data_IF_721656655332
#
_entry.id   IF_721656655332
#
_cell.length_a   1.000
_cell.length_b   1.000
_cell.length_c   1.000
_cell.angle_alpha   90.00
_cell.angle_beta   90.00
_cell.angle_gamma   90.00
#
_symmetry.space_group_name_H-M   'P 1'
#
loop_
_entity.id
_entity.type
_entity.pdbx_description
1 polymer ?
#
# COMPACT_ATOMS: atom_id res chain seq x y z
N UNK A 1 26.94 21.47 -11.12
CA UNK A 1 26.46 22.96 -12.23
C UNK A 1 25.19 23.65 -11.62
N UNK A 2 24.02 23.02 -12.38
CA UNK A 2 22.77 23.11 -12.17
C UNK A 2 22.25 23.65 -10.91
N UNK A 3 23.07 22.93 -9.58
CA UNK A 3 22.12 22.75 -8.18
C UNK A 3 22.23 24.10 -7.80
N UNK A 4 23.89 24.11 -7.89
CA UNK A 4 24.46 25.87 -7.85
C UNK A 4 24.36 26.55 -7.96
N UNK A 5 23.77 27.00 -9.46
CA UNK A 5 23.51 28.33 -10.06
C UNK A 5 22.04 28.49 -9.40
N UNK A 6 21.33 27.69 -9.53
CA UNK A 6 19.56 27.47 -8.67
C UNK A 6 19.67 28.33 -7.60
N UNK A 7 20.68 27.07 -6.72
CA UNK A 7 21.11 28.17 -5.02
C UNK A 7 21.44 29.46 -5.39
N UNK A 8 22.22 30.06 -6.03
CA UNK A 8 22.95 31.31 -6.32
C UNK A 8 21.61 32.30 -6.84
N UNK A 9 20.98 31.88 -7.97
CA UNK A 9 19.50 32.85 -8.51
C UNK A 9 19.55 33.85 -7.86
N UNK A 10 18.80 33.93 -6.53
CA UNK A 10 18.33 34.81 -6.02
C UNK A 10 19.73 35.66 -4.69
N UNK A 11 21.08 35.16 -4.91
CA UNK A 11 22.22 35.83 -4.48
C UNK A 11 22.58 37.30 -4.89
N UNK A 12 23.16 38.05 -4.00
CA UNK A 12 23.70 38.93 -4.20
C UNK A 12 24.80 38.94 -5.55
N UNK A 13 24.73 40.28 -6.46
CA UNK A 13 25.34 40.13 -7.42
C UNK A 13 26.81 39.18 -7.17
N UNK A 14 27.63 40.37 -6.18
CA UNK A 14 29.09 39.74 -6.46
C UNK A 14 29.06 38.41 -5.71
N UNK A 15 28.26 37.38 -5.44
CA UNK A 15 28.67 35.52 -5.11
C UNK A 15 28.25 35.43 -6.30
N UNK A 16 27.24 35.74 -7.39
CA UNK A 16 26.84 35.41 -8.69
C UNK A 16 27.69 35.43 -9.22
N UNK A 17 28.35 36.33 -9.19
CA UNK A 17 29.99 37.23 -10.17
C UNK A 17 31.24 36.09 -9.73
N UNK A 18 31.21 36.20 -8.48
CA UNK A 18 32.27 35.09 -7.89
C UNK A 18 32.30 33.32 -8.03
N UNK A 19 31.26 32.86 -8.39
CA UNK A 19 30.38 31.81 -8.79
C UNK A 19 30.95 31.56 -10.07
N UNK A 20 30.60 32.53 -10.73
CA UNK A 20 30.73 32.38 -12.47
C UNK A 20 32.74 32.39 -12.71
N UNK A 21 33.17 33.29 -12.09
CA UNK A 21 34.33 33.02 -12.00
C UNK A 21 35.01 31.72 -11.60
N UNK A 22 34.80 31.05 -10.76
CA UNK A 22 34.63 29.93 -10.23
C UNK A 22 34.52 28.72 -11.02
N UNK A 23 33.44 28.89 -11.69
CA UNK A 23 33.20 28.13 -13.05
C UNK A 23 34.16 28.03 -14.12
N UNK A 24 34.10 29.05 -14.09
CA UNK A 24 35.38 29.83 -15.47
C UNK A 24 36.89 29.09 -15.17
N UNK A 25 37.24 29.01 -13.77
CA UNK A 25 37.97 28.66 -13.41
C UNK A 25 38.32 26.90 -13.40
N UNK A 26 37.30 26.64 -13.22
CA UNK A 26 37.79 24.95 -12.92
C UNK A 26 37.30 24.89 -14.45
N UNK A 27 36.86 25.26 -15.27
CA UNK A 27 36.04 25.27 -16.53
C UNK A 27 34.88 24.01 -17.04
N UNK A 28 34.05 24.27 -15.59
CA UNK A 28 32.74 23.75 -15.78
C UNK A 28 31.89 23.98 -16.91
N UNK A 29 31.30 22.73 -17.10
CA UNK A 29 30.36 22.92 -18.77
C UNK A 29 29.12 22.69 -18.17
N UNK A 30 28.06 22.97 -19.00
CA UNK A 30 26.43 22.98 -18.58
C UNK A 30 26.29 21.58 -18.46
N UNK A 31 26.48 20.95 -19.65
CA UNK A 31 26.39 19.28 -20.00
C UNK A 31 27.99 18.63 -20.00
N UNK A 32 27.80 17.54 -19.18
CA UNK A 32 28.94 16.32 -18.58
C UNK A 32 28.81 14.67 -19.80
N UNK A 33 29.70 14.59 -20.17
CA UNK A 33 29.67 12.77 -19.98
C UNK A 33 29.93 12.41 -19.24
N UNK A 34 29.19 11.19 -18.90
CA UNK A 34 29.28 10.27 -17.96
C UNK A 34 28.71 9.16 -18.11
N UNK A 35 29.33 7.79 -17.29
CA UNK A 35 28.41 6.57 -17.70
C UNK A 35 27.35 6.42 -16.64
N UNK A 36 26.44 5.73 -17.83
CA UNK A 36 25.06 5.66 -16.72
C UNK A 36 25.51 4.69 -15.42
N UNK A 37 26.66 3.94 -15.02
CA UNK A 37 27.43 3.98 -13.51
C UNK A 37 27.16 5.10 -12.90
N UNK A 38 28.27 5.96 -13.16
CA UNK A 38 28.80 7.29 -12.88
C UNK A 38 27.68 7.95 -12.09
N UNK A 39 26.39 8.26 -13.41
CA UNK A 39 25.26 9.12 -12.88
C UNK A 39 24.40 8.35 -12.29
N UNK A 40 24.16 7.23 -12.26
CA UNK A 40 23.67 6.73 -11.01
C UNK A 40 23.97 6.28 -9.85
N UNK A 41 25.02 6.26 -9.79
CA UNK A 41 25.42 5.46 -8.30
C UNK A 41 26.58 6.66 -7.55
N UNK A 42 27.50 7.53 -8.12
CA UNK A 42 28.48 8.07 -7.78
C UNK A 42 29.79 8.76 -9.02
N UNK A 43 29.95 9.96 -9.03
CA UNK A 43 31.08 10.44 -9.07
C UNK A 43 31.44 11.81 -8.73
N UNK A 44 32.85 12.01 -8.30
CA UNK A 44 33.50 13.55 -8.33
C UNK A 44 33.08 14.25 -9.09
N UNK A 45 32.03 15.33 -8.76
CA UNK A 45 32.38 16.51 -9.11
C UNK A 45 33.06 17.67 -8.52
N UNK A 46 33.78 18.54 -9.44
CA UNK A 46 34.32 19.49 -9.21
C UNK A 46 34.27 20.53 -8.19
N UNK A 47 33.14 21.19 -8.47
CA UNK A 47 32.15 21.89 -7.59
C UNK A 47 31.66 21.55 -6.18
N UNK A 48 31.52 20.09 -6.28
CA UNK A 48 31.10 19.61 -5.20
C UNK A 48 32.36 19.35 -4.22
N UNK A 49 33.61 18.92 -5.22
CA UNK A 49 34.87 18.74 -3.92
C UNK A 49 35.00 20.14 -3.46
N UNK A 50 35.39 21.28 -4.39
CA UNK A 50 35.49 22.52 -3.93
C UNK A 50 34.61 22.93 -2.39
N UNK A 51 33.12 22.77 -2.93
CA UNK A 51 32.21 23.15 -1.51
C UNK A 51 32.54 22.21 -0.26
N UNK A 52 32.95 21.13 -0.14
CA UNK A 52 33.14 20.55 0.84
C UNK A 52 34.96 21.42 1.64
N UNK A 53 35.40 21.88 0.91
CA UNK A 53 36.98 22.68 1.36
C UNK A 53 36.34 24.11 1.94
N UNK A 54 35.01 24.74 1.31
CA UNK A 54 35.15 25.94 1.77
C UNK A 54 33.93 26.41 2.67
N UNK A 55 32.95 25.28 2.40
CA UNK A 55 31.67 25.69 3.06
C UNK A 55 31.48 25.28 4.40
N UNK A 56 31.23 25.99 5.70
CA UNK A 56 31.26 25.55 7.16
C UNK A 56 30.29 24.25 7.52
N UNK A 57 30.90 23.46 8.22
CA UNK A 57 30.70 21.95 8.84
C UNK A 57 29.27 22.11 8.81
N UNK A 58 28.16 23.19 9.36
CA UNK A 58 26.75 23.11 9.34
C UNK A 58 26.32 23.33 8.00
N UNK A 59 26.44 23.34 7.04
CA UNK A 59 26.23 23.75 5.76
C UNK A 59 26.45 22.15 4.71
N UNK A 60 27.50 21.93 5.27
CA UNK A 60 28.13 20.48 4.22
C UNK A 60 26.74 19.27 3.85
N UNK A 61 27.27 19.34 2.43
CA UNK A 61 26.20 18.19 1.64
C UNK A 61 26.59 16.62 2.66
N UNK A 62 25.88 16.25 2.82
CA UNK A 62 26.31 15.19 3.47
C UNK A 62 26.76 13.69 2.53
N UNK A 63 26.81 14.18 1.22
CA UNK A 63 27.37 13.22 0.53
C UNK A 63 28.83 13.76 -0.06
N UNK A 64 29.36 12.03 -0.81
CA UNK A 64 30.80 12.72 -0.93
C UNK A 64 30.96 12.86 -2.65
N UNK A 65 30.04 12.23 -3.46
CA UNK A 65 29.62 12.18 -4.72
C UNK A 65 28.58 12.87 -5.41
N UNK A 66 28.08 13.11 -6.87
CA UNK A 66 26.81 13.52 -7.33
C UNK A 66 26.60 12.14 -7.76
N UNK A 67 25.36 11.44 -7.37
CA UNK A 67 24.52 10.50 -8.22
C UNK A 67 23.12 10.47 -7.57
N UNK A 68 22.47 9.95 -8.72
CA UNK A 68 20.86 9.92 -9.01
C UNK A 68 20.45 9.44 -7.43
N UNK A 69 20.72 8.14 -7.29
CA UNK A 69 21.06 6.85 -6.75
C UNK A 69 22.51 6.38 -5.54
N UNK A 70 23.06 7.85 -5.51
CA UNK A 70 23.77 7.91 -4.23
C UNK A 70 23.61 6.94 -3.31
N UNK A 71 24.61 6.41 -2.53
CA UNK A 71 24.23 5.86 -0.88
C UNK A 71 23.18 5.46 -1.15
N UNK A 72 22.84 4.89 -1.93
CA UNK A 72 21.50 3.84 -2.16
C UNK A 72 21.22 2.02 -2.48
N UNK A 73 22.46 1.98 -3.13
CA UNK A 73 22.82 0.65 -2.87
C UNK A 73 23.06 -0.11 -1.45
N UNK A 74 22.17 -0.98 -0.83
CA UNK A 74 22.44 -1.40 0.36
C UNK A 74 21.28 -1.36 1.19
N UNK A 75 21.50 -1.79 2.08
CA UNK A 75 20.25 -1.36 3.57
C UNK A 75 20.25 -0.37 4.05
N UNK A 76 19.54 0.65 3.80
CA UNK A 76 19.50 2.02 4.36
C UNK A 76 19.31 1.66 6.08
N UNK A 77 20.16 3.01 6.99
CA UNK A 77 20.22 2.60 8.22
C UNK A 77 19.00 3.80 8.88
N UNK A 78 18.15 4.48 7.84
CA UNK A 78 16.79 4.68 8.49
C UNK A 78 15.96 3.29 9.18
N UNK A 79 15.39 4.79 9.99
CA UNK A 79 14.04 3.85 10.66
C UNK A 79 13.23 4.22 10.11
N UNK A 80 11.91 2.91 9.93
CA UNK A 80 10.80 3.29 9.43
C UNK A 80 9.72 1.81 10.79
N UNK A 81 9.21 2.83 11.44
CA UNK A 81 8.18 2.30 12.13
C UNK A 81 6.77 2.17 11.93
N UNK A 82 6.25 0.99 11.59
CA UNK A 82 4.60 0.51 11.29
C UNK A 82 4.03 0.13 12.50
N UNK A 83 2.53 0.24 12.00
CA UNK A 83 1.53 -0.20 12.62
C UNK A 83 1.73 -1.87 12.17
N UNK A 84 1.26 -2.32 13.32
CA UNK A 84 1.42 -3.84 13.42
C UNK A 84 -0.49 -4.97 13.20
N UNK A 85 -1.24 -3.82 12.79
CA UNK A 85 -3.12 -4.05 13.00
C UNK A 85 -3.30 -4.87 14.55
N UNK A 86 -2.37 -4.92 14.99
CA UNK A 86 -2.98 -5.80 16.78
C UNK A 86 -3.76 -5.07 17.30
N UNK A 87 -3.82 -3.42 17.29
CA UNK A 87 -4.58 -2.66 18.30
C UNK A 87 -5.75 -2.74 17.36
N UNK A 88 -5.71 -2.32 16.30
CA UNK A 88 -6.70 -1.50 14.90
C UNK A 88 -5.99 -2.27 13.70
N UNK A 89 -6.70 -2.87 12.88
CA UNK A 89 -6.51 -3.72 11.59
C UNK A 89 -6.78 -2.35 10.86
N UNK A 90 -6.98 -1.51 10.90
CA UNK A 90 -7.09 -0.41 9.44
C UNK A 90 -6.05 0.15 9.79
N UNK A 91 -5.28 0.45 10.76
CA UNK A 91 -3.86 0.91 10.67
C UNK A 91 -3.07 -0.17 10.08
N UNK A 92 -3.61 -1.27 9.72
CA UNK A 92 -2.12 -2.35 9.33
C UNK A 92 -1.34 -2.02 7.78
N UNK A 93 0.05 -1.55 8.43
CA UNK A 93 1.02 -1.53 7.35
C UNK A 93 1.46 0.19 6.95
N UNK A 94 0.38 0.87 8.15
CA UNK A 94 0.56 2.41 7.96
C UNK A 94 1.80 2.73 8.67
N UNK A 95 2.46 3.56 8.01
CA UNK A 95 3.95 4.18 8.74
C UNK A 95 2.96 5.39 9.44
N UNK A 96 4.03 5.19 10.95
CA UNK A 96 3.94 5.87 12.33
C UNK A 96 5.07 7.10 12.58
N UNK A 97 6.41 6.16 12.29
CA UNK A 97 7.63 6.96 12.12
C UNK A 97 8.64 6.84 11.13
N UNK A 98 8.98 8.31 10.38
CA UNK A 98 10.16 7.89 9.85
C UNK A 98 11.20 8.57 10.87
N UNK A 99 12.47 7.93 10.66
CA UNK A 99 13.45 8.26 11.46
C UNK A 99 13.24 9.07 13.36
N UNK A 100 12.07 8.93 13.81
CA UNK A 100 11.61 9.15 14.73
C UNK A 100 10.41 10.61 14.48
N UNK A 101 10.31 10.57 13.54
CA UNK A 101 9.51 11.89 12.61
C UNK A 101 7.96 11.08 12.73
N UNK A 102 6.95 11.69 13.25
CA UNK A 102 5.99 11.58 12.89
C UNK A 102 4.87 12.27 11.62
N UNK A 103 6.03 13.34 11.11
CA UNK A 103 5.33 14.67 10.08
C UNK A 103 7.04 14.89 9.34
N UNK A 104 6.39 15.07 7.86
CA UNK A 104 7.24 16.00 7.46
C UNK A 104 7.67 17.02 8.11
N UNK A 105 9.10 18.31 7.14
CA UNK A 105 9.17 19.66 7.91
C UNK A 105 9.32 20.36 6.79
N UNK A 106 8.86 19.95 5.36
CA UNK A 106 9.31 20.78 4.09
C UNK A 106 7.82 21.60 3.40
N UNK A 107 6.33 21.01 4.12
CA UNK A 107 5.66 21.79 3.23
C UNK A 107 4.91 23.15 4.77
N UNK A 108 4.08 23.19 4.15
CA UNK A 108 3.22 24.67 4.65
C UNK A 108 2.48 24.19 5.60
N UNK A 109 1.66 22.59 5.71
CA UNK A 109 0.19 22.41 6.03
C UNK A 109 0.64 21.12 6.86
N UNK A 110 -0.18 20.62 7.86
CA UNK A 110 -0.15 19.14 8.14
C UNK A 110 -0.53 18.12 7.37
N UNK A 111 -1.10 18.48 6.64
CA UNK A 111 -1.80 17.60 5.82
C UNK A 111 -0.87 16.99 4.82
N UNK A 112 0.08 17.85 4.39
CA UNK A 112 1.25 17.53 3.20
C UNK A 112 2.39 17.27 4.21
N UNK A 113 3.06 17.56 4.62
CA UNK A 113 3.43 16.83 6.08
C UNK A 113 2.95 15.67 6.61
N UNK A 114 2.38 14.87 5.97
CA UNK A 114 1.60 13.37 6.31
C UNK A 114 2.60 12.75 5.55
N UNK A 115 2.98 11.50 6.67
CA UNK A 115 3.85 10.32 6.05
C UNK A 115 2.45 8.97 6.68
N UNK A 116 1.35 9.07 6.88
CA UNK A 116 0.76 8.22 7.14
C UNK A 116 -0.10 7.42 5.92
N UNK A 117 1.15 6.66 5.68
CA UNK A 117 0.49 5.82 4.15
C UNK A 117 1.16 4.43 4.38
N UNK A 118 1.21 3.94 3.48
CA UNK A 118 1.72 2.28 3.09
C UNK A 118 3.23 2.84 2.52
N UNK A 119 3.98 1.26 2.74
CA UNK A 119 4.73 1.68 1.78
C UNK A 119 5.08 1.07 0.23
N UNK A 120 3.84 0.77 0.04
CA UNK A 120 3.28 0.17 -1.39
C UNK A 120 3.01 -1.14 -1.16
N UNK A 121 3.87 -2.30 -0.19
CA UNK A 121 3.95 -3.30 -0.14
C UNK A 121 2.32 -4.45 0.43
N UNK A 122 2.01 -3.32 1.41
CA UNK A 122 1.34 -3.86 2.15
C UNK A 122 -0.15 -2.66 2.48
N UNK A 123 -1.98 -3.02 2.60
CA UNK A 123 -2.23 -2.18 2.44
C UNK A 123 -3.38 -2.85 3.90
N UNK A 124 -4.23 -2.04 4.68
CA UNK A 124 -4.96 -2.62 5.49
C UNK A 124 -6.55 -3.30 4.54
N UNK A 125 -6.89 -4.53 5.23
CA UNK A 125 -7.45 -5.50 4.81
C UNK A 125 -8.62 -4.70 4.39
N UNK A 126 -9.81 -5.65 3.52
CA UNK A 126 -10.71 -5.52 3.36
C UNK A 126 -10.99 -3.78 2.51
N UNK A 127 -10.63 -3.64 2.24
CA UNK A 127 -10.54 -2.58 1.24
C UNK A 127 -11.69 -2.47 -0.31
N UNK A 128 -12.39 -1.19 -0.20
CA UNK A 128 -13.12 -1.13 -1.03
C UNK A 128 -12.85 0.10 -2.65
N UNK A 129 -13.85 -0.28 -3.24
CA UNK A 129 -13.38 1.05 -4.49
C UNK A 129 -13.70 2.21 -4.06
N UNK A 130 -14.36 2.59 -3.05
CA UNK A 130 -14.62 4.28 -2.50
C UNK A 130 -13.04 4.59 -1.79
N UNK A 131 -12.41 3.43 -0.94
CA UNK A 131 -11.18 3.45 -0.28
C UNK A 131 -9.55 4.46 -1.40
N UNK A 132 -9.30 4.92 -0.68
CA UNK A 132 -7.96 6.26 -0.86
C UNK A 132 -6.89 5.21 -0.39
N UNK A 133 -5.96 4.92 -1.11
CA UNK A 133 -5.25 4.17 -0.80
C UNK A 133 -4.21 5.05 -1.04
N UNK A 134 -2.83 4.92 0.42
CA UNK A 134 -1.85 6.35 0.40
C UNK A 134 -0.60 5.49 0.15
N UNK A 135 0.44 6.19 -0.15
CA UNK A 135 1.98 5.90 -0.88
C UNK A 135 2.74 6.59 0.20
N UNK A 136 3.60 6.36 0.77
CA UNK A 136 5.00 7.13 1.60
C UNK A 136 6.42 6.47 1.29
N UNK A 137 7.16 7.18 0.23
CA UNK A 137 8.10 7.07 -0.02
C UNK A 137 8.91 8.42 0.18
N UNK A 138 9.97 7.86 0.72
CA UNK A 138 11.26 9.14 1.56
C UNK A 138 11.47 9.98 0.42
N UNK A 139 11.81 9.53 -0.83
CA UNK A 139 12.23 10.17 -2.29
C UNK A 139 11.36 10.78 -3.05
N UNK A 140 9.94 10.36 -2.86
CA UNK A 140 8.90 11.06 -2.88
C UNK A 140 8.52 12.50 -2.54
N UNK A 141 9.15 12.33 -1.08
CA UNK A 141 9.42 13.57 -0.29
C UNK A 141 7.58 13.76 0.14
N UNK A 142 6.18 13.42 -0.13
CA UNK A 142 4.80 12.94 0.01
C UNK A 142 4.45 12.58 0.01
N UNK A 143 3.18 12.30 1.01
CA UNK A 143 2.30 11.37 0.22
C UNK A 143 1.52 11.10 -1.09
N UNK A 144 1.57 9.88 -1.55
CA UNK A 144 0.82 9.77 -2.66
C UNK A 144 0.08 8.99 -2.74
N UNK A 145 -1.48 9.74 -3.28
CA UNK A 145 -3.12 9.48 -2.94
C UNK A 145 -3.03 8.30 -4.12
N UNK A 146 -3.68 7.03 -3.85
CA UNK A 146 -4.24 6.39 -4.91
C UNK A 146 -5.85 6.07 -5.06
N UNK A 147 -6.03 6.10 -6.27
CA UNK A 147 -7.92 5.51 -6.37
C UNK A 147 -7.89 4.45 -7.05
N UNK A 148 -8.93 3.98 -6.85
CA UNK A 148 -9.28 2.98 -7.80
C UNK A 148 -9.54 3.04 -9.69
N UNK A 149 -9.20 2.48 -10.45
CA UNK A 149 -9.09 3.08 -11.23
C UNK A 149 -10.11 1.44 -12.08
N UNK A 150 -9.94 0.08 -11.68
CA UNK A 150 -10.56 -0.77 -12.79
C UNK A 150 -10.30 -2.04 -11.60
N UNK A 151 -10.92 -3.16 -11.70
CA UNK A 151 -11.15 -4.95 -11.29
C UNK A 151 -9.85 -5.42 -12.05
N UNK A 152 -9.17 -6.27 -11.63
CA UNK A 152 -8.17 -7.17 -12.60
C UNK A 152 -8.46 -8.56 -12.20
N UNK A 153 -7.89 -9.33 -12.89
CA UNK A 153 -7.85 -10.49 -12.87
C UNK A 153 -6.75 -11.32 -12.70
N UNK A 154 -5.73 -11.77 -12.15
CA UNK A 154 -4.36 -12.01 -11.78
C UNK A 154 -4.00 -13.51 -11.28
N UNK A 155 -4.15 -14.61 -12.09
CA UNK A 155 -4.13 -16.10 -12.03
C UNK A 155 -5.79 -16.28 -11.23
N UNK A 156 -7.30 -16.02 -11.42
CA UNK A 156 -7.88 -16.28 -10.99
C UNK A 156 -8.43 -15.39 -9.87
N UNK A 157 -7.37 -14.58 -9.33
CA UNK A 157 -7.66 -13.88 -7.90
C UNK A 157 -8.17 -12.83 -8.49
N UNK A 158 -9.14 -12.12 -8.37
CA UNK A 158 -9.91 -10.53 -8.27
C UNK A 158 -8.87 -9.86 -7.19
N UNK A 159 -8.23 -8.68 -8.22
CA UNK A 159 -8.06 -7.32 -7.53
C UNK A 159 -8.01 -6.07 -7.80
N UNK A 160 -8.07 -5.29 -7.42
CA UNK A 160 -8.28 -4.11 -7.67
C UNK A 160 -6.90 -3.18 -8.28
N UNK A 161 -6.89 -2.64 -9.37
CA UNK A 161 -5.90 -1.65 -9.92
C UNK A 161 -6.24 -0.19 -9.09
N UNK A 162 -5.09 0.31 -8.47
CA UNK A 162 -5.03 1.75 -7.81
C UNK A 162 -4.38 2.68 -8.57
N UNK A 163 -4.39 3.77 -9.17
CA UNK A 163 -3.06 4.55 -9.67
C UNK A 163 -3.54 6.24 -8.88
N UNK A 164 -2.20 6.67 -9.11
CA UNK A 164 -2.59 8.20 -8.97
C UNK A 164 -3.89 9.34 -9.36
N UNK A 165 -4.62 9.85 -8.71
CA UNK A 165 -5.30 10.71 -9.28
C UNK A 165 -4.84 11.46 -10.34
N UNK A 166 -5.40 12.22 -11.09
CA UNK A 166 -4.94 12.71 -12.19
C UNK A 166 -4.57 14.19 -12.08
N UNK A 167 -4.83 14.89 -10.85
CA UNK A 167 -4.68 15.75 -10.00
C UNK A 167 -3.64 16.14 -9.11
N UNK A 168 -2.93 14.82 -8.93
CA UNK A 168 -2.04 14.83 -8.13
C UNK A 168 -0.94 15.83 -8.05
N UNK A 169 -0.33 16.11 -9.10
CA UNK A 169 0.51 17.33 -9.47
C UNK A 169 -0.29 18.48 -10.20
N UNK A 170 -1.38 18.71 -9.91
CA UNK A 170 -1.81 19.53 -10.63
C UNK A 170 -1.81 20.70 -9.75
N UNK A 171 -1.36 22.33 -10.19
CA UNK A 171 -1.56 23.18 -9.62
C UNK A 171 -2.82 23.63 -9.40
N UNK A 172 -3.56 23.15 -7.82
CA UNK A 172 -4.95 23.83 -7.30
C UNK A 172 -4.44 23.90 -5.78
N UNK A 173 -5.62 24.29 -5.48
CA UNK A 173 -5.56 24.60 -4.38
C UNK A 173 -5.17 23.34 -3.37
N UNK A 174 -5.48 22.37 -3.61
CA UNK A 174 -5.17 21.53 -2.83
C UNK A 174 -3.53 20.72 -2.61
N UNK A 175 -2.76 21.23 -3.53
CA UNK A 175 -1.31 21.02 -4.03
C UNK A 175 -0.55 22.22 -3.44
N UNK A 176 -1.37 23.06 -3.12
CA UNK A 176 -1.13 24.77 -2.94
C UNK A 176 0.17 24.49 -1.68
N UNK A 177 -0.32 23.60 -0.80
CA UNK A 177 0.54 23.32 -0.01
C UNK A 177 2.11 22.69 0.33
N UNK A 178 2.10 22.36 -1.20
CA UNK A 178 3.53 22.26 -1.63
C UNK A 178 4.20 23.18 -2.19
N UNK A 179 4.01 24.20 -2.00
CA UNK A 179 4.92 25.60 -2.62
C UNK A 179 5.06 26.31 -1.31
N UNK A 180 6.07 25.92 -0.61
CA UNK A 180 6.20 26.86 0.66
C UNK A 180 6.65 28.54 0.08
N UNK A 181 7.58 28.31 -1.12
CA UNK A 181 7.59 29.55 -1.43
C UNK A 181 6.95 30.93 -1.78
N UNK A 182 5.37 30.25 -2.05
CA UNK A 182 4.04 31.10 -2.84
C UNK A 182 4.50 30.82 -4.26
N UNK A 183 3.62 31.36 -5.12
CA UNK A 183 3.42 31.41 -6.19
C UNK A 183 4.98 32.48 -7.03
N UNK A 184 5.07 31.61 -8.53
CA UNK A 184 4.35 30.91 -8.91
C UNK A 184 5.13 29.43 -8.74
N UNK A 185 4.05 28.26 -8.19
CA UNK A 185 4.54 26.80 -7.72
C UNK A 185 5.18 26.15 -9.02
N UNK A 186 5.65 24.60 -9.27
CA UNK A 186 5.43 23.96 -10.13
C UNK A 186 4.87 24.14 -11.12
N UNK A 187 5.37 23.94 -12.28
CA UNK A 187 4.22 23.85 -13.72
C UNK A 187 3.75 22.65 -13.29
N UNK A 188 2.35 22.84 -13.98
CA UNK A 188 0.90 21.84 -13.80
C UNK A 188 1.86 20.10 -14.40
N UNK A 189 1.43 19.09 -13.24
CA UNK A 189 1.99 17.78 -13.47
C UNK A 189 3.08 17.83 -13.26
N UNK A 190 4.24 18.80 -12.20
CA UNK A 190 5.43 18.67 -11.98
C UNK A 190 5.27 18.30 -10.55
N UNK A 191 6.24 17.75 -9.56
CA UNK A 191 6.15 17.95 -8.04
C UNK A 191 7.59 18.72 -7.73
N UNK A 192 8.00 19.28 -7.03
CA UNK A 192 9.33 19.58 -6.74
C UNK A 192 9.77 19.32 -5.58
N UNK A 193 10.51 18.87 -5.80
CA UNK A 193 11.23 18.15 -4.25
C UNK A 193 12.92 19.10 -3.94
N UNK A 194 12.72 19.57 -4.49
CA UNK A 194 14.20 20.45 -3.95
C UNK A 194 14.17 20.53 -2.31
N UNK A 195 13.08 21.04 -1.46
CA UNK A 195 12.97 21.21 -0.69
C UNK A 195 14.20 19.27 0.57
N UNK A 196 13.71 18.43 0.25
CA UNK A 196 14.05 17.00 0.44
C UNK A 196 15.27 16.86 0.05
N UNK A 197 15.49 17.35 -1.24
CA UNK A 197 16.55 17.33 -2.21
C UNK A 197 18.10 17.66 -1.64
N UNK A 198 18.07 18.51 -0.63
CA UNK A 198 19.04 19.39 -0.45
C UNK A 198 19.43 20.89 -1.01
N UNK A 199 18.09 21.25 -1.66
CA UNK A 199 17.90 22.55 -2.57
C UNK A 199 18.60 22.29 -3.80
N UNK A 200 18.72 21.18 -4.39
CA UNK A 200 19.10 20.41 -5.94
C UNK A 200 18.20 20.94 -6.34
N UNK A 201 17.63 21.39 -7.91
CA UNK A 201 16.49 22.13 -8.62
C UNK A 201 15.59 20.90 -9.22
N UNK A 202 15.39 19.54 -8.34
CA UNK A 202 14.86 18.38 -8.70
C UNK A 202 13.17 18.83 -8.50
N UNK A 203 12.64 18.11 -10.41
CA UNK A 203 11.96 18.11 -10.07
C UNK A 203 10.88 16.33 -10.87
N UNK A 204 9.53 15.89 -9.94
CA UNK A 204 9.36 14.62 -9.92
C UNK A 204 8.36 14.91 -11.26
N UNK A 205 8.13 13.60 -12.06
CA UNK A 205 7.22 13.85 -13.15
C UNK A 205 6.80 12.64 -13.15
N UNK A 206 5.10 12.16 -14.07
CA UNK A 206 5.23 10.47 -14.47
C UNK A 206 6.27 10.78 -16.09
N UNK A 207 6.29 9.38 -16.46
CA UNK A 207 7.17 9.64 -17.76
C UNK A 207 6.96 10.06 -19.04
N UNK A 208 7.75 10.61 -19.80
CA UNK A 208 7.30 11.97 -20.94
C UNK A 208 6.17 12.41 -20.16
N UNK A 209 6.37 13.20 -19.45
CA UNK A 209 5.26 14.00 -18.65
C UNK A 209 3.72 13.85 -19.14
N UNK A 210 3.49 12.55 -18.84
CA UNK A 210 2.23 12.20 -18.70
C UNK A 210 1.65 13.17 -17.33
N UNK A 211 0.25 13.23 -17.70
CA UNK A 211 -0.56 14.12 -16.95
C UNK A 211 0.05 15.55 -16.89
N UNK A 212 0.94 15.77 -17.41
CA UNK A 212 1.61 16.95 -17.53
C UNK A 212 1.08 18.38 -18.52
N UNK A 213 1.53 19.46 -18.63
CA UNK A 213 1.47 20.27 -19.44
C UNK A 213 1.67 20.29 -21.19
N UNK A 214 1.27 20.32 -21.97
CA UNK A 214 2.32 20.19 -23.49
C UNK A 214 3.31 20.51 -23.64
N UNK A 215 3.30 21.78 -23.16
CA UNK A 215 4.41 23.06 -23.46
C UNK A 215 5.65 22.37 -22.43
N UNK A 216 5.99 21.56 -21.79
CA UNK A 216 6.73 21.00 -20.98
C UNK A 216 7.59 20.07 -21.98
N UNK A 217 6.92 19.00 -22.48
CA UNK A 217 7.08 18.27 -23.30
C UNK A 217 7.84 18.84 -24.89
N UNK A 218 7.28 20.10 -25.42
CA UNK A 218 7.43 20.73 -26.58
C UNK A 218 8.54 21.15 -26.51
N UNK A 219 8.74 21.77 -25.33
CA UNK A 219 10.18 22.46 -25.05
C UNK A 219 11.41 21.50 -25.60
N UNK A 220 11.27 20.30 -25.53
CA UNK A 220 12.21 19.14 -25.45
C UNK A 220 12.32 18.53 -26.73
N UNK A 221 12.98 18.21 -27.52
CA UNK A 221 12.92 17.19 -29.19
C UNK A 221 13.42 16.25 -28.54
N UNK A 222 12.90 15.27 -28.70
CA UNK A 222 12.68 13.70 -28.81
C UNK A 222 11.63 13.09 -27.99
N UNK A 223 11.13 13.66 -27.15
CA UNK A 223 10.41 12.75 -26.12
C UNK A 223 8.93 12.59 -27.07
N UNK A 224 8.77 11.55 -27.04
CA UNK A 224 7.19 10.88 -27.70
C UNK A 224 6.37 11.71 -26.92
N UNK A 225 4.77 11.50 -27.62
CA UNK A 225 3.56 11.68 -26.58
C UNK A 225 3.62 10.65 -25.60
N UNK A 226 3.03 10.76 -24.50
CA UNK A 226 2.65 10.01 -23.20
C UNK A 226 1.81 8.86 -23.49
N UNK A 227 1.75 7.75 -22.95
CA UNK A 227 0.75 6.82 -23.43
C UNK A 227 0.47 6.45 -22.12
N UNK A 228 -0.73 6.70 -21.74
CA UNK A 228 -1.41 6.15 -20.40
C UNK A 228 -0.83 4.54 -19.92
N UNK A 229 -0.77 3.62 -20.66
CA UNK A 229 -0.86 2.12 -20.42
C UNK A 229 0.91 1.70 -20.37
N UNK A 230 1.81 2.71 -20.75
CA UNK A 230 2.96 2.95 -20.82
C UNK A 230 3.31 3.54 -19.88
N UNK A 231 3.33 4.57 -19.36
CA UNK A 231 3.26 5.65 -18.45
C UNK A 231 2.97 5.88 -17.34
N UNK A 232 1.38 5.25 -16.85
CA UNK A 232 0.75 5.31 -15.30
C UNK A 232 1.43 4.61 -14.17
N UNK A 233 1.25 5.08 -13.01
CA UNK A 233 1.79 4.39 -11.99
C UNK A 233 0.66 3.73 -11.73
N UNK A 234 0.55 2.51 -11.42
CA UNK A 234 -0.35 1.65 -11.02
C UNK A 234 0.49 0.40 -9.36
N UNK A 235 -0.91 0.38 -8.62
CA UNK A 235 -0.90 -1.06 -8.32
C UNK A 235 -2.04 -1.88 -7.90
N UNK A 236 -1.82 -2.67 -8.73
CA UNK A 236 -3.32 -4.37 -8.19
C UNK A 236 -3.47 -4.71 -6.93
N UNK A 237 -3.76 -4.82 -5.79
CA UNK A 237 -3.97 -4.75 -4.78
C UNK A 237 -5.09 -5.61 -4.00
N UNK A 238 -4.74 -7.00 -3.19
CA UNK A 238 -6.15 -7.46 -2.90
C UNK A 238 -5.52 -7.49 -0.98
N UNK A 239 -5.23 -6.57 -0.51
CA UNK A 239 -4.76 -6.75 0.82
C UNK A 239 -3.07 -6.61 0.88
N UNK A 240 -2.49 -7.40 -0.06
CA UNK A 240 -1.55 -7.45 -0.52
C UNK A 240 -0.92 -6.89 -1.71
N UNK A 241 0.06 -6.30 -2.36
CA UNK A 241 0.45 -5.88 -3.92
C UNK A 241 0.94 -7.06 -4.55
N UNK A 242 -0.44 -7.22 -5.65
CA UNK A 242 0.24 -8.51 -6.79
C UNK A 242 0.81 -8.14 -7.56
N UNK A 243 0.63 -6.98 -8.12
CA UNK A 243 1.46 -6.39 -8.78
C UNK A 243 1.71 -4.95 -9.20
N UNK A 244 2.67 -4.47 -9.33
CA UNK A 244 3.04 -2.92 -9.26
C UNK A 244 3.46 -2.37 -10.43
N UNK A 245 3.54 -1.41 -10.58
CA UNK A 245 4.52 -0.67 -12.02
C UNK A 245 4.60 1.20 -11.28
N UNK A 246 5.73 1.11 -10.59
CA UNK A 246 5.85 2.39 -9.93
C UNK A 246 6.89 3.35 -10.87
N UNK A 247 6.21 4.27 -11.72
CA UNK A 247 6.48 4.79 -13.02
C UNK A 247 7.27 6.54 -12.54
N UNK A 248 8.19 7.04 -12.40
CA UNK A 248 8.86 8.25 -12.06
C UNK A 248 9.86 8.89 -12.99
N UNK A 249 9.88 10.00 -13.66
CA UNK A 249 10.87 10.58 -13.89
C UNK A 249 11.22 12.06 -13.31
N UNK A 250 12.62 12.07 -13.19
CA UNK A 250 13.34 13.12 -12.74
C UNK A 250 13.63 14.10 -13.59
N UNK A 251 13.59 15.28 -13.56
CA UNK A 251 13.63 16.24 -14.08
C UNK A 251 14.20 16.95 -13.68
N UNK A 252 15.33 18.17 -13.90
CA UNK A 252 15.78 18.96 -13.59
C UNK A 252 15.34 20.60 -13.97
N UNK A 253 14.94 21.59 -13.07
CA UNK A 253 14.56 22.80 -13.62
C UNK A 253 15.28 23.56 -13.93
N UNK A 254 15.87 23.88 -15.13
CA UNK A 254 17.06 24.60 -15.42
C UNK A 254 16.80 26.04 -15.59
N UNK A 255 17.48 27.24 -14.79
CA UNK A 255 17.30 28.98 -15.38
C UNK A 255 18.32 29.45 -15.77
N UNK A 256 18.01 30.19 -16.35
CA UNK A 256 18.88 31.58 -17.27
C UNK A 256 19.91 32.18 -15.74
N UNK A 257 20.74 32.66 -15.86
CA UNK A 257 21.26 33.13 -14.87
C UNK A 257 22.42 34.53 -15.36
N UNK A 258 22.11 35.51 -16.08
CA UNK A 258 22.81 36.14 -17.08
C UNK A 258 24.50 36.56 -17.19
N UNK A 259 24.68 36.61 -15.15
CA UNK A 259 25.86 36.71 -14.55
C UNK A 259 27.02 35.40 -14.58
N UNK A 260 26.36 34.27 -15.19
CA UNK A 260 26.74 33.02 -15.04
C UNK A 260 27.37 32.95 -16.77
N UNK A 261 28.11 33.06 -17.47
CA UNK A 261 28.35 32.53 -18.84
C UNK A 261 28.13 31.17 -19.29
N UNK A 262 27.92 30.26 -18.33
CA UNK A 262 27.81 28.55 -18.69
C UNK A 262 26.16 28.49 -19.34
N UNK A 263 25.22 29.75 -18.35
CA UNK A 263 23.54 30.00 -18.84
C UNK A 263 23.66 30.69 -18.88
N UNK A 264 24.31 31.77 -18.94
CA UNK A 264 23.24 33.21 -19.48
C UNK A 264 22.56 33.11 -20.59
N UNK A 265 22.50 32.22 -21.42
CA UNK A 265 21.97 32.26 -22.65
C UNK A 265 21.02 30.79 -22.83
N UNK A 266 20.85 30.03 -21.74
CA UNK A 266 20.45 28.81 -21.72
C UNK A 266 18.77 29.09 -21.51
N UNK A 267 17.67 28.54 -22.12
CA UNK A 267 16.16 28.92 -21.96
C UNK A 267 16.02 28.63 -20.24
N UNK A 268 14.66 29.27 -19.82
CA UNK A 268 14.46 28.72 -18.73
C UNK A 268 13.33 27.44 -19.03
N UNK A 269 13.49 26.42 -19.01
CA UNK A 269 13.44 24.55 -18.98
C UNK A 269 13.25 23.70 -18.03
N UNK A 270 12.19 22.91 -18.42
CA UNK A 270 12.31 21.53 -16.84
C UNK A 270 12.97 20.46 -17.97
N UNK A 271 14.28 20.49 -17.71
CA UNK A 271 14.78 19.69 -18.62
C UNK A 271 14.91 17.91 -18.02
N UNK A 272 14.56 16.61 -18.65
CA UNK A 272 14.53 15.12 -18.34
C UNK A 272 15.49 14.49 -18.20
N UNK A 273 16.08 14.10 -17.57
CA UNK A 273 17.16 13.64 -17.49
C UNK A 273 16.84 11.77 -17.39
N UNK A 274 16.11 11.36 -16.61
CA UNK A 274 15.89 9.71 -16.78
C UNK A 274 14.26 9.55 -15.91
N UNK A 275 13.55 8.98 -16.85
CA UNK A 275 12.91 7.96 -16.10
C UNK A 275 12.88 6.65 -15.77
N UNK A 276 12.25 5.92 -14.61
CA UNK A 276 12.46 4.57 -14.44
C UNK A 276 11.33 3.81 -13.99
N UNK A 277 11.24 2.87 -14.29
CA UNK A 277 9.74 1.72 -13.92
C UNK A 277 10.64 0.71 -12.86
N UNK A 278 10.27 0.61 -11.03
CA UNK A 278 10.37 -0.03 -9.84
C UNK A 278 8.42 -1.08 -10.04
N UNK A 279 9.06 -2.00 -9.77
CA UNK A 279 7.20 -2.94 -9.57
C UNK A 279 8.28 -4.25 -9.75
N UNK A 280 7.05 -5.14 -9.31
CA UNK A 280 6.36 -6.68 -9.73
C UNK A 280 5.87 -6.94 -10.58
N UNK A 281 5.99 -7.70 -11.36
CA UNK A 281 5.20 -8.30 -12.35
C UNK A 281 4.37 -9.48 -11.87
N UNK A 282 4.85 -10.43 -11.21
CA UNK A 282 3.88 -11.04 -10.67
C UNK A 282 4.99 -11.63 -9.20
N UNK A 283 3.85 -12.10 -8.38
CA UNK A 283 4.31 -12.59 -6.80
C UNK A 283 5.10 -14.47 -7.82
N UNK A 284 6.08 -14.76 -6.65
CA UNK A 284 6.21 -15.87 -6.75
C UNK A 284 5.13 -17.12 -6.74
N UNK A 285 5.41 -17.90 -7.48
CA UNK A 285 4.55 -19.11 -7.42
C UNK A 285 3.90 -19.63 -6.42
N UNK A 286 4.85 -19.76 -5.52
CA UNK A 286 4.55 -20.38 -3.93
C UNK A 286 3.71 -19.47 -3.19
N UNK A 287 3.98 -18.18 -3.30
CA UNK A 287 2.69 -17.12 -2.84
C UNK A 287 1.72 -16.97 -3.29
N UNK A 288 1.59 -17.10 -5.02
CA UNK A 288 0.45 -17.38 -5.85
C UNK A 288 -0.21 -18.77 -5.11
N UNK A 289 -0.06 -19.56 -5.10
CA UNK A 289 -0.44 -21.02 -4.92
C UNK A 289 -1.19 -20.97 -3.62
N UNK A 290 -0.64 -20.32 -2.83
CA UNK A 290 -0.86 -20.13 -0.91
C UNK A 290 -2.19 -19.21 -1.29
N UNK A 291 -1.88 -17.90 -1.91
CA UNK A 291 -2.81 -17.27 -2.06
C UNK A 291 -4.20 -17.88 -2.70
N UNK A 292 -4.10 -18.34 -4.12
CA UNK A 292 -5.12 -19.52 -4.46
C UNK A 292 -5.68 -20.08 -3.76
N UNK A 293 -5.33 -20.84 -2.79
CA UNK A 293 -5.63 -21.77 -2.17
C UNK A 293 -6.59 -21.34 -0.75
N UNK A 294 -6.09 -19.92 -0.25
CA UNK A 294 -6.49 -19.36 0.63
C UNK A 294 -7.60 -18.17 0.57
N UNK A 295 -7.95 -18.25 -1.07
CA UNK A 295 -9.00 -17.07 -1.64
C UNK A 295 -9.86 -18.15 -2.20
N UNK A 296 -9.56 -19.21 -2.80
CA UNK A 296 -10.77 -20.27 -3.28
C UNK A 296 -11.09 -20.79 -2.51
N UNK A 297 -10.43 -21.69 -1.72
CA UNK A 297 -10.82 -22.88 -1.04
C UNK A 297 -11.93 -22.78 0.21
N UNK A 298 -11.97 -21.35 0.84
CA UNK A 298 -12.84 -21.46 2.08
C UNK A 298 -14.32 -21.09 1.51
N UNK A 299 -14.39 -20.26 0.35
CA UNK A 299 -15.98 -20.07 0.09
C UNK A 299 -16.40 -21.74 -0.50
N UNK A 300 -15.33 -22.34 -1.59
CA UNK A 300 -16.14 -23.68 -2.19
C UNK A 300 -16.18 -24.51 -0.66
N UNK A 301 -15.50 -24.79 0.16
CA UNK A 301 -15.83 -25.66 1.58
C UNK A 301 -16.96 -25.13 2.43
N UNK A 302 -17.24 -23.60 2.52
CA UNK A 302 -18.09 -23.07 3.03
C UNK A 302 -19.63 -23.56 2.21
N UNK A 303 -19.94 -23.55 0.81
CA UNK A 303 -20.77 -23.62 0.45
C UNK A 303 -21.15 -25.60 0.51
N UNK A 304 -20.22 -26.21 0.11
CA UNK A 304 -20.46 -28.06 0.11
C UNK A 304 -20.44 -28.27 1.56
N UNK A 305 -19.83 -27.70 2.76
CA UNK A 305 -21.19 -27.72 3.72
C UNK A 305 -21.76 -27.44 4.00
N UNK A 306 -22.25 -26.37 3.57
CA UNK A 306 -23.68 -25.64 3.78
C UNK A 306 -24.33 -26.41 3.40
N UNK A 307 -24.44 -27.30 1.64
CA UNK A 307 -25.39 -28.08 1.00
C UNK A 307 -25.75 -28.85 1.86
N UNK A 308 -24.22 -29.50 2.50
CA UNK A 308 -24.69 -30.83 3.16
C UNK A 308 -24.98 -30.86 4.04
N UNK A 309 -24.78 -30.38 4.79
CA UNK A 309 -25.66 -30.16 6.43
C UNK A 309 -27.48 -29.55 5.73
N UNK A 310 -27.43 -28.75 4.84
CA UNK A 310 -28.73 -28.44 4.51
C UNK A 310 -29.65 -29.75 4.23
N UNK A 311 -28.85 -31.10 3.40
CA UNK A 311 -29.29 -31.98 3.18
C UNK A 311 -29.78 -32.63 3.88
N UNK A 312 -28.92 -33.13 5.35
CA UNK A 312 -28.70 -33.98 6.25
C UNK A 312 -29.72 -33.39 6.76
N UNK A 313 -30.16 -32.48 7.08
CA UNK A 313 -30.73 -31.60 8.19
C UNK A 313 -32.49 -32.41 7.63
N UNK A 314 -32.34 -31.74 5.98
CA UNK A 314 -33.78 -32.36 5.45
C UNK A 314 -34.02 -33.85 5.27
N UNK A 315 -33.05 -34.87 5.30
CA UNK A 315 -33.34 -36.06 5.85
C UNK A 315 -33.53 -36.23 6.91
N UNK A 316 -32.99 -36.41 7.71
CA UNK A 316 -33.63 -36.31 9.59
C UNK A 316 -35.13 -36.10 9.92
N UNK A 317 -35.03 -34.35 8.87
CA UNK A 317 -36.63 -34.18 9.22
C UNK A 317 -37.87 -35.30 8.39
N UNK A 318 -37.61 -35.58 7.07
CA UNK A 318 -38.14 -36.67 6.58
C UNK A 318 -38.07 -37.81 7.20
N UNK A 319 -36.85 -38.69 7.97
CA UNK A 319 -37.29 -39.67 8.79
C UNK A 319 -38.28 -39.28 9.90
N UNK A 320 -37.93 -38.22 10.84
CA UNK A 320 -38.88 -37.73 12.13
C UNK A 320 -40.11 -37.71 11.63
N UNK A 321 -40.39 -37.25 10.02
CA UNK A 321 -42.15 -37.47 9.91
C UNK A 321 -42.58 -38.54 9.53
N UNK A 322 -41.64 -39.80 9.18
CA UNK A 322 -42.17 -40.77 8.52
C UNK A 322 -42.25 -41.75 9.51
N UNK A 323 -41.60 -41.62 10.78
CA UNK A 323 -41.34 -41.89 12.10
C UNK A 323 -43.11 -41.84 13.10
N UNK A 324 -43.26 -40.88 12.69
CA UNK A 324 -44.43 -39.71 13.47
C UNK A 324 -45.80 -40.48 12.46
N UNK A 325 -45.71 -40.30 11.25
CA UNK A 325 -47.03 -40.89 10.66
C UNK A 325 -46.96 -42.60 10.72
N UNK A 326 -45.50 -43.25 10.67
CA UNK A 326 -46.08 -44.86 11.41
C UNK A 326 -46.48 -44.72 12.80
N UNK A 327 -46.18 -44.13 13.63
CA UNK A 327 -46.53 -44.21 15.12
C UNK A 327 -47.93 -43.88 15.32
N UNK A 328 -48.55 -43.03 14.54
CA UNK A 328 -50.15 -42.39 14.51
C UNK A 328 -51.12 -43.54 13.85
N UNK A 329 -50.09 -44.27 12.61
CA UNK A 329 -50.89 -45.50 12.18
C UNK A 329 -51.30 -46.36 12.76
N UNK A 330 -49.88 -46.70 13.68
CA UNK A 330 -49.79 -47.93 15.06
C UNK A 330 -50.70 -47.61 15.84
N UNK A 331 -51.15 -46.81 16.62
CA UNK A 331 -52.42 -46.23 17.38
C UNK A 331 -53.53 -46.25 16.69
N UNK A 332 -53.82 -46.12 15.42
CA UNK A 332 -54.87 -46.67 14.86
C UNK A 332 -55.57 -47.44 14.54
N UNK A 333 -54.70 -48.36 14.52
CA UNK A 333 -54.80 -49.94 14.58
C UNK A 333 -54.80 -50.88 15.57
N UNK A 334 -54.02 -50.38 16.90
CA UNK A 334 -54.05 -50.61 17.96
C UNK A 334 -55.81 -50.58 18.66
N UNK A 335 -56.38 -49.12 18.12
CA UNK A 335 -57.69 -48.75 18.45
C UNK A 335 -58.30 -49.55 18.16
N UNK A 336 -58.63 -50.31 16.44
CA UNK A 336 -59.28 -51.27 16.07
C UNK A 336 -59.52 -52.80 16.53
N UNK A 337 -58.11 -53.04 16.86
CA UNK A 337 -58.11 -54.42 17.50
C UNK A 337 -58.70 -54.32 18.85
N UNK A 338 -58.86 -53.10 20.04
CA UNK A 338 -59.54 -53.64 21.03
C UNK A 338 -61.24 -53.27 20.97
N UNK A 339 -61.64 -53.48 19.83
CA UNK A 339 -63.22 -53.12 19.45
C UNK A 339 -63.54 -54.78 19.34
N UNK A 340 -63.09 -55.82 19.08
CA UNK A 340 -63.43 -56.97 18.28
C UNK A 340 -63.32 -58.21 19.05
N UNK A 341 -62.85 -58.18 20.35
CA UNK A 341 -63.26 -59.90 21.09
C UNK A 341 -63.39 -59.27 22.98
N UNK A 342 -64.94 -58.73 23.14
CA UNK A 342 -65.50 -59.16 24.09
C UNK A 342 -66.30 -60.49 24.40
N UNK A 343 -65.80 -61.54 24.63
CA UNK A 343 -66.73 -62.74 24.92
C UNK A 343 -67.39 -62.51 26.52
N UNK A 344 -68.98 -63.04 26.80
CA UNK A 344 -69.16 -62.08 28.35
C UNK A 344 -68.66 -63.52 29.16
N UNK A 345 -68.49 -63.28 30.54
CA UNK A 345 -68.12 -64.14 31.34
C UNK A 345 -69.52 -64.31 32.23
N UNK A 346 -70.15 -65.57 32.92
CA UNK A 346 -70.83 -65.52 33.61
C UNK A 346 -70.93 -64.92 35.31
N UNK A 347 -71.53 -64.79 36.03
CA UNK A 347 -72.15 -64.87 37.02
C UNK A 347 -71.27 -65.29 38.58
N UNK A 348 -71.00 -64.39 39.40
CA UNK A 348 -71.15 -64.06 41.32
C UNK A 348 -70.09 -64.63 42.37
N UNK A 349 -69.69 -63.58 42.78
CA UNK A 349 -69.86 -63.28 43.91
C UNK A 349 -68.93 -64.47 45.41
N UNK A 350 -68.72 -63.86 46.72
CA UNK A 350 -68.46 -62.64 47.30
C UNK A 350 -66.82 -62.44 47.80
N UNK A 351 -66.36 -61.48 48.40
CA UNK A 351 -65.91 -61.25 50.01
C UNK A 351 -64.88 -60.61 50.11
N UNK A 352 -65.09 -59.37 50.36
CA UNK A 352 -64.51 -58.56 52.12
C UNK A 352 -63.24 -57.65 52.02
N UNK A 353 -63.30 -56.62 52.41
CA UNK A 353 -63.02 -55.94 53.57
C UNK A 353 -61.46 -55.01 53.21
N UNK A 354 -61.81 -53.60 53.19
CA UNK A 354 -61.25 -52.67 54.07
C UNK A 354 -59.51 -52.39 53.59
N UNK A 355 -59.25 -50.83 53.56
CA UNK A 355 -58.26 -50.17 54.04
C UNK A 355 -57.86 -48.76 53.32
N UNK A 356 -58.56 -48.03 53.67
CA UNK A 356 -57.73 -46.56 53.82
C UNK A 356 -56.00 -46.24 53.32
N UNK A 357 -55.42 -44.82 52.49
CA UNK A 357 -56.13 -43.89 52.73
C UNK A 357 -55.18 -43.19 51.84
N UNK A 358 -55.70 -41.63 51.55
CA UNK A 358 -55.05 -40.63 50.61
C UNK A 358 -53.39 -40.20 51.51
N UNK A 359 -52.25 -39.24 51.14
CA UNK A 359 -52.04 -38.28 50.21
C UNK A 359 -50.97 -37.80 49.63
N UNK A 360 -50.93 -36.44 49.44
CA UNK A 360 -49.62 -36.06 48.55
C UNK A 360 -48.61 -35.25 49.74
N UNK A 361 -47.42 -35.57 49.08
CA UNK A 361 -46.79 -33.98 49.38
C UNK A 361 -45.61 -33.87 48.48
N UNK A 362 -45.10 -32.84 48.21
CA UNK A 362 -43.61 -31.86 47.23
C UNK A 362 -42.28 -32.02 47.79
N UNK A 363 -41.23 -32.14 46.53
CA UNK A 363 -40.49 -31.24 46.97
C UNK A 363 -38.87 -32.03 47.94
N UNK A 364 -38.17 -32.27 47.03
CA UNK A 364 -36.88 -31.23 47.91
C UNK A 364 -35.75 -31.54 46.46
N UNK A 365 -35.17 -30.54 46.27
CA UNK A 365 -33.86 -29.97 45.94
C UNK A 365 -32.08 -30.87 46.53
N UNK A 366 -31.25 -30.71 45.53
CA UNK A 366 -30.29 -30.99 45.49
C UNK A 366 -29.60 -30.39 44.53
N UNK A 367 -27.87 -29.24 44.33
CA UNK A 367 -27.20 -29.56 43.45
C UNK A 367 -26.01 -30.59 43.41
N UNK A 368 -25.04 -31.06 42.75
CA UNK A 368 -24.05 -30.66 42.15
C UNK A 368 -23.29 -30.14 41.11
N UNK A 369 -21.79 -29.77 41.22
CA UNK A 369 -20.96 -29.16 40.42
C UNK A 369 -19.88 -30.09 40.07
N UNK A 370 -19.64 -29.82 38.48
CA UNK A 370 -18.25 -30.59 38.38
C UNK A 370 -17.41 -29.75 37.44
N UNK A 371 -16.64 -28.95 37.56
CA UNK A 371 -15.80 -28.39 36.83
C UNK A 371 -14.07 -29.29 36.81
N UNK A 372 -13.45 -29.44 35.26
CA UNK A 372 -12.30 -29.52 35.60
C UNK A 372 -11.87 -29.55 34.04
N UNK A 373 -10.56 -28.29 34.44
CA UNK A 373 -9.98 -27.28 34.11
C UNK A 373 -8.80 -28.40 32.77
N UNK A 374 -8.69 -28.04 31.35
CA UNK A 374 -7.42 -28.09 30.37
C UNK A 374 -6.78 -26.99 30.16
N UNK A 375 -5.63 -26.69 30.17
CA UNK A 375 -4.85 -25.46 30.09
C UNK A 375 -3.48 -25.96 28.83
N UNK A 376 -4.27 -24.95 27.56
CA UNK A 376 -2.56 -25.52 26.39
C UNK A 376 -2.12 -23.88 26.55
N UNK A 377 -0.72 -23.70 26.79
CA UNK A 377 0.25 -22.94 26.52
C UNK A 377 0.10 -22.19 25.20
N UNK A 378 0.16 -21.16 24.59
CA UNK A 378 0.72 -20.64 23.54
C UNK A 378 2.01 -19.64 23.62
N UNK A 379 2.84 -20.07 22.71
CA UNK A 379 4.40 -19.00 22.90
C UNK A 379 3.66 -18.54 21.00
N UNK A 380 4.02 -17.24 21.47
CA UNK A 380 3.94 -16.82 20.17
C UNK A 380 5.65 -16.94 19.84
N UNK A 381 6.44 -17.46 18.61
CA UNK A 381 7.47 -16.68 18.04
C UNK A 381 7.60 -15.72 17.13
N UNK A 382 8.12 -14.86 17.35
CA UNK A 382 8.75 -13.84 16.15
C UNK A 382 9.09 -14.46 15.17
N UNK A 383 8.69 -13.46 13.85
CA UNK A 383 9.45 -14.47 12.46
C UNK A 383 10.10 -12.59 11.94
N UNK A 384 11.28 -13.15 11.71
CA UNK A 384 12.13 -11.80 11.47
C UNK A 384 11.70 -12.39 9.82
N UNK A 385 11.22 -11.88 8.75
CA UNK A 385 11.25 -11.66 7.46
C UNK A 385 12.43 -10.86 6.54
N UNK A 386 13.49 -11.69 6.03
CA UNK A 386 14.35 -10.67 5.06
C UNK A 386 14.20 -10.64 4.21
N UNK A 387 13.65 -9.47 3.19
CA UNK A 387 13.79 -9.47 1.84
C UNK A 387 14.80 -8.80 1.41
N UNK A 388 15.84 -10.01 0.83
CA UNK A 388 16.43 -10.04 -0.54
C UNK A 388 15.71 -9.17 -1.44
N UNK A 389 15.97 -8.12 -1.79
CA UNK A 389 15.67 -7.67 -3.53
C UNK A 389 16.62 -7.64 -4.17
N UNK A 390 16.30 -8.50 -5.34
CA UNK A 390 16.95 -8.72 -6.66
C UNK A 390 16.69 -7.52 -7.61
N UNK A 391 17.20 -6.36 -7.78
CA UNK A 391 17.28 -5.64 -9.16
C UNK A 391 17.52 -6.03 -9.95
N UNK A 392 16.35 -5.99 -11.07
CA UNK A 392 16.89 -6.33 -12.80
C UNK A 392 16.58 -5.00 -13.34
N UNK A 393 17.58 -4.03 -13.41
CA UNK A 393 17.45 -3.08 -14.22
C UNK A 393 17.25 -3.60 -16.29
N UNK A 394 16.14 -3.62 -16.40
CA UNK A 394 16.13 -3.86 -17.98
C UNK A 394 16.29 -2.62 -18.60
N UNK A 395 17.20 -2.59 -19.77
CA UNK A 395 17.69 -1.32 -20.20
C UNK A 395 16.57 -1.21 -21.27
N UNK A 396 15.83 0.27 -21.29
CA UNK A 396 15.18 0.44 -22.71
C UNK A 396 15.47 1.60 -23.10
N UNK A 397 16.62 1.90 -23.80
CA UNK A 397 16.80 2.70 -24.63
C UNK A 397 15.98 3.35 -25.56
N UNK A 398 15.93 4.62 -25.68
CA UNK A 398 14.73 5.19 -26.63
C UNK A 398 16.00 6.78 -27.08
#
# INVERSE_FOLDING_TARGET
MWSATSQSKHAARFLRLAMASIMDILKIKPFVEVSVGQLLWGYEDPLLKLAKDVVPKEQKLPYEEFGLFYGKNGTSPDVVTMFSGANDMTTYGIISHYNMREKLQHWTSDQCNSIAGSDGSIFPPHITKNDTLAVYDKDLCRLLPLKFLEEVSLDGIQAYRYTPPEDVFANDEHNRCFCPAGPPCAPNGLFNVSLCQYDSPIMLSFPHFYLAEPSLREAVEGISPPIPEKHRLFIDEMGIAMRARARIQINLAVSQVVDIKQVANFPDIVFPILWFEEGIDELPEQVRSLLRLATQVPPLARSALGWGLSALGLLLILLAVTCLIRSSHRQSTLRLEGHVVAKPPPAKTPSKDNGYELNNYSVDSKLESDKDKNGLENKDRLICLSLSNSQSIEKFAV
#
